data_IF_429083140879
#
_entry.id   IF_429083140879
#
_cell.length_a   1.000
_cell.length_b   1.000
_cell.length_c   1.000
_cell.angle_alpha   90.00
_cell.angle_beta   90.00
_cell.angle_gamma   90.00
#
_symmetry.space_group_name_H-M   'P 1'
#
loop_
_entity.id
_entity.type
_entity.pdbx_description
1 polymer ?
#
# COMPACT_ATOMS: atom_id res chain seq x y z
N UNK A 1 15.24 -10.47 -12.72
CA UNK A 1 15.61 -11.08 -12.08
C UNK A 1 15.10 -11.77 -11.42
N UNK A 2 13.96 -13.42 -11.51
CA UNK A 2 13.07 -13.81 -11.31
C UNK A 2 13.04 -13.84 -9.33
N UNK A 3 11.62 -13.59 -9.24
CA UNK A 3 11.06 -13.61 -7.82
C UNK A 3 11.98 -14.42 -6.47
N UNK A 4 11.89 -15.53 -7.39
CA UNK A 4 12.62 -16.92 -6.59
C UNK A 4 14.04 -16.57 -6.11
N UNK A 5 14.53 -15.76 -6.85
CA UNK A 5 16.09 -14.87 -6.10
C UNK A 5 16.16 -14.24 -5.34
N UNK A 6 15.08 -13.79 -5.31
CA UNK A 6 14.97 -12.68 -3.88
C UNK A 6 14.38 -13.59 -2.44
N UNK A 7 13.53 -14.17 -2.74
CA UNK A 7 13.18 -14.84 -1.57
C UNK A 7 14.07 -15.89 -0.76
N UNK A 8 14.92 -16.70 -2.02
CA UNK A 8 15.86 -17.17 -1.59
C UNK A 8 17.34 -16.72 -0.73
N UNK A 9 17.62 -16.03 -0.72
CA UNK A 9 18.76 -15.09 -0.07
C UNK A 9 18.00 -14.63 1.42
N UNK A 10 16.83 -14.77 2.20
CA UNK A 10 16.73 -14.21 3.30
C UNK A 10 15.63 -15.15 4.24
N UNK A 11 15.39 -16.16 3.64
CA UNK A 11 14.93 -17.25 4.82
C UNK A 11 15.25 -18.98 4.64
N UNK A 12 15.71 -19.74 5.66
CA UNK A 12 16.02 -20.95 5.47
C UNK A 12 15.15 -21.54 5.41
N UNK A 13 13.27 -21.26 5.61
CA UNK A 13 11.94 -22.33 5.89
C UNK A 13 11.82 -22.28 4.40
N UNK A 14 11.97 -22.07 3.49
CA UNK A 14 11.57 -22.11 2.25
C UNK A 14 12.15 -23.52 1.31
N UNK A 15 13.07 -23.78 2.33
CA UNK A 15 13.96 -25.25 1.23
C UNK A 15 13.00 -26.57 1.45
N UNK A 16 12.42 -26.89 2.43
CA UNK A 16 11.70 -28.00 2.53
C UNK A 16 10.02 -28.17 2.30
N UNK A 17 9.54 -27.25 2.00
CA UNK A 17 8.09 -28.06 1.48
C UNK A 17 7.29 -28.05 -0.28
N UNK A 18 7.73 -29.73 -0.74
CA UNK A 18 7.38 -30.23 -1.74
C UNK A 18 6.96 -31.18 -1.51
N UNK A 19 5.46 -31.19 -1.22
CA UNK A 19 4.84 -32.70 -1.24
C UNK A 19 3.67 -32.27 -1.42
N UNK A 20 2.76 -32.95 -2.71
CA UNK A 20 1.68 -32.58 -3.44
C UNK A 20 0.11 -33.09 -2.45
N UNK A 21 -0.30 -32.42 -2.55
CA UNK A 21 -1.31 -32.88 -1.81
C UNK A 21 -2.54 -32.54 -2.23
N UNK A 22 -4.23 -33.21 -2.17
CA UNK A 22 -5.19 -34.08 -3.33
C UNK A 22 -5.99 -32.47 -2.47
N UNK A 23 -7.30 -32.09 -3.49
CA UNK A 23 -8.12 -31.27 -2.83
C UNK A 23 -9.18 -31.64 -3.16
N UNK A 24 -9.64 -31.88 -1.90
CA UNK A 24 -10.86 -32.31 -1.60
C UNK A 24 -12.05 -30.97 -0.78
N UNK A 25 -12.70 -30.35 -1.88
CA UNK A 25 -13.82 -29.49 -1.69
C UNK A 25 -14.90 -29.55 -0.66
N UNK A 26 -14.64 -28.51 0.19
CA UNK A 26 -15.91 -28.65 1.64
C UNK A 26 -16.79 -27.37 1.19
N UNK A 27 -18.45 -27.96 1.62
CA UNK A 27 -19.74 -27.19 1.43
C UNK A 27 -19.62 -25.69 1.77
N UNK A 28 -20.20 -24.45 1.45
CA UNK A 28 -20.24 -23.39 1.82
C UNK A 28 -21.61 -23.52 2.91
N UNK A 29 -21.35 -22.61 4.28
CA UNK A 29 -22.28 -22.86 5.53
C UNK A 29 -23.01 -21.08 5.58
N UNK A 30 -24.15 -21.40 5.38
CA UNK A 30 -25.01 -19.85 5.46
C UNK A 30 -24.51 -18.90 7.00
N UNK A 31 -24.73 -18.03 6.30
CA UNK A 31 -24.29 -16.54 6.97
C UNK A 31 -25.55 -16.26 7.81
N UNK A 32 -25.78 -16.47 8.68
CA UNK A 32 -26.81 -15.97 9.82
C UNK A 32 -26.94 -16.13 11.58
N UNK A 33 -25.51 -16.66 11.61
CA UNK A 33 -25.55 -16.48 13.28
C UNK A 33 -24.09 -16.02 13.90
N UNK A 34 -23.73 -14.91 12.95
CA UNK A 34 -22.76 -13.97 13.50
C UNK A 34 -22.81 -13.33 14.25
N UNK A 35 -22.40 -13.19 15.89
CA UNK A 35 -22.54 -12.34 16.95
C UNK A 35 -22.21 -11.18 16.78
N UNK A 36 -22.28 -9.85 17.30
CA UNK A 36 -22.13 -8.34 17.02
C UNK A 36 -20.81 -8.53 18.19
N UNK A 37 -20.02 -7.54 17.27
CA UNK A 37 -18.49 -7.20 17.79
C UNK A 37 -18.42 -6.98 19.37
N UNK A 38 -18.10 -7.32 20.52
CA UNK A 38 -18.14 -6.75 21.70
C UNK A 38 -16.86 -5.48 21.67
N UNK A 39 -17.05 -4.32 22.41
CA UNK A 39 -16.17 -3.42 22.61
C UNK A 39 -15.06 -3.84 22.88
N UNK A 40 -13.89 -3.26 22.94
CA UNK A 40 -12.86 -3.30 23.79
C UNK A 40 -13.07 -3.34 24.86
N UNK A 41 -12.04 -4.05 26.24
CA UNK A 41 -12.03 -3.56 27.42
C UNK A 41 -11.37 -2.42 27.55
N UNK A 42 -11.88 -1.59 28.83
CA UNK A 42 -11.59 -0.05 29.39
C UNK A 42 -10.32 -0.76 30.33
N UNK A 43 -9.16 -0.18 29.89
CA UNK A 43 -8.02 -0.32 30.38
C UNK A 43 -7.66 0.65 31.74
N UNK A 44 -7.69 -0.04 33.28
CA UNK A 44 -7.49 0.90 34.54
C UNK A 44 -7.02 2.04 34.25
N UNK A 45 -7.26 3.40 34.91
CA UNK A 45 -6.45 4.20 34.75
C UNK A 45 -5.68 4.64 36.10
N UNK A 46 -4.46 4.40 35.80
CA UNK A 46 -3.33 4.68 36.41
C UNK A 46 -2.65 5.16 36.66
N UNK A 47 -1.89 6.02 37.98
CA UNK A 47 -1.47 7.11 38.61
C UNK A 47 -0.25 7.37 37.27
N UNK A 48 -0.54 8.70 37.24
CA UNK A 48 0.60 9.46 35.85
C UNK A 48 1.89 9.49 36.71
N UNK A 49 2.76 8.68 36.53
CA UNK A 49 4.15 9.41 36.60
C UNK A 49 4.72 10.57 36.19
N UNK A 50 4.88 11.98 37.38
CA UNK A 50 5.54 13.08 36.91
C UNK A 50 7.13 12.59 36.27
N UNK A 51 6.98 12.63 34.98
CA UNK A 51 8.61 12.54 34.62
C UNK A 51 8.23 11.70 33.19
N UNK A 52 7.82 12.48 32.17
CA UNK A 52 7.86 11.58 30.88
C UNK A 52 8.97 12.33 30.34
N UNK A 53 9.74 11.43 29.72
CA UNK A 53 10.49 12.16 29.08
C UNK A 53 9.95 12.41 27.40
N UNK A 54 10.34 13.79 26.86
CA UNK A 54 9.10 14.79 25.91
C UNK A 54 9.33 14.52 24.69
N UNK A 55 9.71 13.21 24.34
CA UNK A 55 10.02 12.15 23.05
C UNK A 55 10.46 10.83 23.23
N UNK A 56 10.07 9.71 23.13
CA UNK A 56 10.34 8.57 22.73
C UNK A 56 11.50 8.65 22.33
N UNK A 57 13.22 8.15 23.43
CA UNK A 57 13.82 7.74 22.96
C UNK A 57 14.19 6.80 21.89
N UNK A 58 15.47 7.24 20.48
CA UNK A 58 15.46 6.46 19.73
C UNK A 58 16.27 5.29 19.83
N UNK A 59 15.45 4.06 19.59
CA UNK A 59 16.35 2.69 19.57
C UNK A 59 17.73 2.82 18.60
N UNK A 60 19.13 2.32 18.99
CA UNK A 60 19.94 2.22 18.01
C UNK A 60 19.67 0.63 17.01
N UNK A 61 20.10 1.06 15.72
CA UNK A 61 19.44 0.33 14.42
C UNK A 61 20.36 0.93 13.24
N UNK A 62 20.40 -0.41 12.26
CA UNK A 62 20.36 -0.28 11.15
C UNK A 62 20.00 0.99 10.43
N UNK A 63 20.44 2.05 10.03
CA UNK A 63 19.12 3.11 8.95
C UNK A 63 19.07 2.63 8.02
N UNK A 64 18.13 2.27 7.19
CA UNK A 64 17.30 2.65 5.66
C UNK A 64 17.03 3.71 5.07
N UNK A 65 17.68 4.20 3.91
CA UNK A 65 17.15 5.50 3.14
C UNK A 65 15.72 5.58 3.18
N UNK A 66 15.07 6.55 3.89
CA UNK A 66 13.80 7.49 3.33
C UNK A 66 13.90 8.63 2.81
N UNK A 67 12.35 8.87 2.40
CA UNK A 67 12.12 10.10 1.86
C UNK A 67 12.38 11.69 2.57
N UNK A 68 13.38 12.56 2.25
CA UNK A 68 13.78 13.80 3.07
C UNK A 68 13.11 14.46 2.17
N UNK A 69 11.56 14.54 2.14
CA UNK A 69 10.74 16.07 1.06
C UNK A 69 10.13 16.78 2.65
N UNK A 70 10.42 17.78 2.21
CA UNK A 70 10.05 18.85 3.44
C UNK A 70 8.39 18.32 3.91
N UNK A 71 8.06 17.89 5.24
CA UNK A 71 6.77 17.50 5.54
C UNK A 71 6.10 16.13 4.60
N UNK A 72 6.81 14.92 4.58
CA UNK A 72 6.57 13.77 3.64
C UNK A 72 6.28 13.37 4.53
N UNK A 73 5.24 12.32 4.69
CA UNK A 73 4.23 11.65 5.60
C UNK A 73 4.73 10.20 5.41
N UNK A 74 5.06 10.16 4.05
CA UNK A 74 5.34 8.49 3.67
C UNK A 74 6.81 7.88 4.64
N UNK A 75 6.12 6.82 4.91
CA UNK A 75 6.80 5.44 6.08
C UNK A 75 7.50 5.00 5.56
N UNK A 76 7.55 4.15 4.11
CA UNK A 76 7.88 3.52 3.61
C UNK A 76 9.62 3.78 2.79
N UNK A 77 10.96 2.72 2.88
CA UNK A 77 12.08 3.63 2.85
C UNK A 77 11.76 3.85 1.00
N UNK A 78 13.09 4.54 0.84
CA UNK A 78 13.08 4.92 -0.94
C UNK A 78 14.58 4.49 -1.58
N UNK A 79 14.75 3.31 -1.20
CA UNK A 79 15.70 2.65 -1.68
C UNK A 79 15.67 1.12 -2.68
N UNK A 80 17.02 1.17 -3.46
CA UNK A 80 16.84 -0.22 -4.08
C UNK A 80 16.20 -1.44 -3.43
N UNK A 81 16.39 -2.30 -2.54
CA UNK A 81 15.48 -2.78 -2.19
C UNK A 81 13.86 -2.89 -1.87
N UNK A 82 13.33 -1.13 -1.55
CA UNK A 82 12.24 -0.86 -1.99
C UNK A 82 11.66 -0.79 -3.63
N UNK A 83 12.46 -0.48 -4.12
CA UNK A 83 12.19 -0.23 -5.57
C UNK A 83 12.18 -2.09 -6.34
N UNK A 84 12.14 -2.74 -6.09
CA UNK A 84 12.31 -4.25 -6.08
C UNK A 84 11.05 -4.86 -5.48
N UNK A 85 10.83 -4.43 -4.41
CA UNK A 85 9.16 -4.66 -3.61
C UNK A 85 8.54 -3.91 -4.38
N UNK A 86 7.93 -2.46 -5.00
CA UNK A 86 7.23 -1.56 -5.55
C UNK A 86 7.04 -2.85 -6.88
N UNK A 87 8.33 -3.24 -7.45
CA UNK A 87 7.73 -3.82 -8.78
C UNK A 87 7.28 -5.57 -8.04
N UNK A 88 7.65 -6.05 -7.12
CA UNK A 88 6.93 -7.43 -6.98
C UNK A 88 5.39 -7.04 -6.64
N UNK A 89 4.79 -5.79 -6.10
CA UNK A 89 4.09 -5.50 -5.32
C UNK A 89 2.87 -5.26 -6.75
N UNK A 90 3.42 -4.42 -7.73
CA UNK A 90 2.64 -4.17 -9.18
C UNK A 90 2.80 -5.92 -10.21
N UNK A 91 3.37 -6.68 -9.74
CA UNK A 91 2.81 -8.09 -10.41
C UNK A 91 1.84 -8.66 -9.15
N UNK A 92 1.90 -8.36 -8.39
CA UNK A 92 1.09 -9.02 -7.47
C UNK A 92 -0.26 -8.34 -7.56
N UNK A 93 -0.69 -7.15 -8.02
CA UNK A 93 -1.29 -6.36 -8.29
C UNK A 93 -1.91 -7.18 -9.40
N UNK A 94 -1.50 -7.10 -10.24
CA UNK A 94 -1.68 -7.73 -11.58
C UNK A 94 -2.54 -9.02 -11.87
N UNK A 95 -2.04 -9.83 -11.10
CA UNK A 95 -2.69 -11.35 -10.70
C UNK A 95 -4.03 -11.26 -9.65
N UNK A 96 -3.44 -10.32 -8.83
CA UNK A 96 -5.39 -10.61 -7.93
C UNK A 96 -6.60 -9.80 -8.91
N UNK A 97 -5.81 -8.71 -9.93
CA UNK A 97 -7.08 -8.21 -10.72
C UNK A 97 -7.55 -8.52 -12.03
N UNK A 98 -7.04 -10.04 -12.34
CA UNK A 98 -6.94 -10.81 -13.69
C UNK A 98 -6.32 -10.49 -14.57
N UNK A 99 -5.09 -10.27 -14.23
CA UNK A 99 -4.03 -9.51 -15.30
C UNK A 99 -4.20 -8.49 -15.74
N UNK A 100 -4.83 -7.50 -15.49
CA UNK A 100 -5.48 -6.16 -16.07
C UNK A 100 -4.52 -5.34 -15.16
N UNK A 101 -4.09 -4.08 -16.13
CA UNK A 101 -3.75 -2.87 -15.55
C UNK A 101 -4.43 -1.78 -15.24
N UNK A 102 -5.72 -1.81 -16.35
CA UNK A 102 -6.54 -0.75 -16.25
C UNK A 102 -7.75 -1.65 -15.69
N UNK A 103 -8.25 -1.25 -14.89
CA UNK A 103 -9.33 -1.39 -13.90
C UNK A 103 -10.30 -0.58 -14.01
N UNK A 104 -10.23 0.43 -14.31
CA UNK A 104 -11.36 1.56 -14.60
C UNK A 104 -12.25 1.39 -16.20
N UNK A 105 -13.35 1.75 -16.37
CA UNK A 105 -13.93 1.78 -17.84
C UNK A 105 -13.11 2.48 -18.58
N UNK A 106 -11.96 3.26 -18.23
CA UNK A 106 -11.46 3.93 -19.48
C UNK A 106 -11.06 3.27 -20.96
N UNK A 107 -11.19 3.97 -21.78
CA UNK A 107 -11.20 3.28 -23.41
C UNK A 107 -9.62 4.45 -23.63
N UNK A 108 -8.67 4.00 -23.25
CA UNK A 108 -7.25 4.60 -23.63
C UNK A 108 -6.77 4.11 -24.69
N UNK A 109 -6.03 5.29 -25.89
CA UNK A 109 -5.52 4.74 -26.49
C UNK A 109 -3.88 6.02 -26.92
N UNK A 110 -3.27 6.36 -28.11
CA UNK A 110 -1.78 6.26 -28.27
C UNK A 110 -2.27 8.08 -27.48
N UNK A 111 -3.33 8.87 -28.22
CA UNK A 111 -3.78 10.05 -28.02
C UNK A 111 -4.04 10.64 -26.55
N UNK A 112 -4.68 9.60 -25.44
CA UNK A 112 -5.05 10.15 -24.29
C UNK A 112 -3.73 10.24 -23.49
N UNK A 113 -4.03 11.40 -22.38
CA UNK A 113 -3.00 11.40 -21.71
C UNK A 113 -3.74 10.77 -20.34
N UNK A 114 -2.78 10.54 -19.34
CA UNK A 114 -2.77 9.38 -18.12
C UNK A 114 -1.58 10.46 -17.17
N UNK A 115 -2.58 10.48 -15.76
CA UNK A 115 -1.32 11.12 -14.82
C UNK A 115 -1.06 9.71 -13.94
N UNK A 116 0.02 9.54 -13.10
CA UNK A 116 0.38 8.50 -12.09
C UNK A 116 1.04 9.61 -11.06
N UNK A 117 -0.06 9.55 -9.94
CA UNK A 117 0.28 9.76 -9.00
C UNK A 117 1.00 9.23 -7.85
N UNK A 118 2.19 9.21 -7.46
CA UNK A 118 2.96 8.55 -6.65
C UNK A 118 3.56 7.59 -7.60
N UNK A 119 4.72 8.03 -8.26
CA UNK A 119 4.89 6.92 -9.60
C UNK A 119 5.94 5.98 -8.83
N UNK A 120 6.75 6.39 -7.77
CA UNK A 120 7.38 4.88 -6.69
C UNK A 120 8.73 4.55 -8.01
N UNK A 121 8.63 3.20 -8.24
CA UNK A 121 9.70 3.22 -8.74
C UNK A 121 9.15 3.00 -10.51
N UNK A 122 7.95 3.93 -10.64
CA UNK A 122 7.25 3.67 -11.83
C UNK A 122 6.68 2.26 -12.37
N UNK A 123 6.74 0.81 -12.15
CA UNK A 123 6.45 -0.07 -11.97
C UNK A 123 4.97 0.15 -13.12
N UNK A 124 4.21 0.07 -12.65
CA UNK A 124 2.70 0.59 -13.24
C UNK A 124 2.79 1.28 -14.58
N UNK A 125 3.67 2.74 -15.09
CA UNK A 125 4.12 3.28 -15.78
C UNK A 125 4.14 2.63 -16.66
N UNK A 126 5.50 1.68 -16.50
CA UNK A 126 6.62 0.80 -17.42
C UNK A 126 5.49 0.00 -17.61
N UNK A 127 4.73 -0.92 -17.80
CA UNK A 127 3.62 -1.68 -17.68
C UNK A 127 2.52 -1.30 -18.47
N UNK A 128 2.16 -0.08 -18.30
CA UNK A 128 1.03 0.62 -19.01
C UNK A 128 1.53 1.14 -20.54
N UNK A 129 2.53 1.83 -20.46
CA UNK A 129 3.28 1.78 -21.79
C UNK A 129 3.72 1.24 -22.99
N UNK A 130 3.76 -0.12 -22.24
CA UNK A 130 3.89 -1.72 -23.14
C UNK A 130 2.47 -1.89 -23.82
N UNK A 131 1.51 -1.78 -22.56
CA UNK A 131 0.39 -2.56 -23.01
C UNK A 131 -0.38 -1.06 -24.44
N UNK A 132 0.33 0.07 -24.51
CA UNK A 132 -0.42 0.93 -25.06
C UNK A 132 0.97 1.74 -25.50
N UNK A 133 1.88 1.42 -26.56
CA UNK A 133 2.46 2.08 -27.17
C UNK A 133 2.19 3.41 -27.54
N UNK A 134 2.98 4.68 -27.24
CA UNK A 134 3.05 5.89 -27.19
C UNK A 134 1.94 6.70 -26.63
N UNK A 135 1.32 6.15 -25.68
CA UNK A 135 0.19 6.69 -24.65
C UNK A 135 1.12 8.08 -23.93
N UNK A 136 0.76 9.38 -23.99
CA UNK A 136 1.15 10.34 -23.02
C UNK A 136 1.45 9.76 -21.57
N UNK A 137 2.06 9.90 -21.30
CA UNK A 137 2.01 9.95 -19.51
C UNK A 137 2.93 10.80 -18.63
N UNK A 138 2.21 11.50 -17.65
CA UNK A 138 2.60 12.28 -16.86
C UNK A 138 2.61 11.51 -15.26
N UNK A 139 4.20 11.53 -14.76
CA UNK A 139 4.25 10.80 -13.50
C UNK A 139 4.90 12.03 -12.12
N UNK A 140 3.90 12.15 -11.27
CA UNK A 140 4.42 12.77 -10.12
C UNK A 140 4.66 12.14 -8.58
N UNK A 141 5.79 12.18 -7.77
CA UNK A 141 6.11 11.78 -6.53
C UNK A 141 6.67 12.77 -6.07
N UNK A 142 6.72 13.03 -4.52
CA UNK A 142 7.16 13.78 -3.58
C UNK A 142 8.65 13.41 -4.24
N UNK A 143 9.24 12.79 -4.34
CA UNK A 143 11.09 11.81 -4.53
C UNK A 143 10.59 11.84 -6.03
N UNK A 144 11.81 11.96 -6.39
CA UNK A 144 12.87 11.11 -7.64
C UNK A 144 13.62 10.24 -7.32
N UNK A 145 13.91 9.69 -6.27
CA UNK A 145 14.76 8.72 -5.73
C UNK A 145 14.69 7.13 -6.82
N UNK A 146 13.31 7.03 -6.91
CA UNK A 146 13.06 6.18 -7.14
C UNK A 146 12.51 6.07 -8.98
N UNK A 147 12.85 6.84 -9.20
CA UNK A 147 12.21 7.69 -10.85
C UNK A 147 12.70 6.20 -12.06
N UNK A 148 12.55 5.94 -12.73
CA UNK A 148 13.17 4.80 -13.79
C UNK A 148 13.64 5.76 -14.63
N UNK A 149 15.19 5.75 -14.45
CA UNK A 149 16.16 6.10 -15.68
C UNK A 149 15.76 5.81 -16.95
N UNK A 150 15.38 4.72 -17.63
CA UNK A 150 15.06 4.83 -18.88
C UNK A 150 13.82 4.55 -19.23
N UNK A 151 12.78 5.28 -19.52
CA UNK A 151 11.76 5.70 -20.22
C UNK A 151 11.31 6.37 -21.49
N UNK A 152 10.57 5.90 -21.96
CA UNK A 152 9.94 6.34 -23.46
C UNK A 152 9.73 8.19 -23.31
N UNK A 153 10.53 8.27 -24.77
CA UNK A 153 10.17 10.28 -24.66
C UNK A 153 8.61 10.96 -24.59
N UNK A 154 7.31 9.92 -24.80
CA UNK A 154 5.99 10.51 -24.23
C UNK A 154 5.83 10.03 -23.16
N UNK A 155 6.70 9.63 -21.83
CA UNK A 155 6.80 9.53 -20.38
C UNK A 155 7.40 10.89 -20.02
N UNK A 156 7.01 11.57 -19.02
CA UNK A 156 7.56 12.68 -17.96
C UNK A 156 7.52 12.50 -16.63
N UNK A 157 8.43 12.72 -15.78
CA UNK A 157 8.10 12.77 -14.29
C UNK A 157 8.88 13.61 -13.84
N UNK A 158 7.74 14.29 -12.86
CA UNK A 158 7.76 15.79 -11.87
C UNK A 158 8.17 15.09 -10.65
N UNK A 159 8.91 15.97 -9.73
CA UNK A 159 8.80 15.70 -8.11
C UNK A 159 8.09 16.92 -7.81
N UNK A 160 6.87 16.47 -7.40
CA UNK A 160 5.79 17.02 -7.35
C UNK A 160 4.86 16.53 -6.04
N UNK A 161 3.91 17.21 -5.62
CA UNK A 161 3.09 16.85 -4.33
C UNK A 161 1.27 16.82 -4.82
N UNK A 162 0.79 15.74 -4.94
CA UNK A 162 -0.61 15.60 -5.58
C UNK A 162 -1.23 16.46 -4.65
N UNK A 163 -0.93 17.60 -3.78
CA UNK A 163 -1.49 18.51 -2.95
C UNK A 163 -1.19 19.82 -3.83
N UNK A 164 -0.62 19.77 -4.74
CA UNK A 164 -0.06 21.09 -5.16
C UNK A 164 0.48 20.95 -6.76
N UNK A 165 -0.90 20.46 -7.32
CA UNK A 165 -0.57 20.30 -8.77
C UNK A 165 -0.97 21.61 -9.40
N UNK A 166 -0.19 21.97 -10.46
CA UNK A 166 -0.46 23.44 -11.23
C UNK A 166 -1.91 23.69 -11.78
N UNK A 167 -2.50 24.84 -11.63
CA UNK A 167 -3.91 24.99 -12.25
C UNK A 167 -3.83 24.68 -13.60
N UNK A 168 -2.52 25.11 -14.55
CA UNK A 168 -2.49 24.82 -15.87
C UNK A 168 -2.79 23.19 -16.16
N UNK A 169 -2.96 22.45 -15.11
CA UNK A 169 -3.64 21.03 -15.39
C UNK A 169 -4.89 20.58 -15.32
N UNK A 170 -5.86 21.53 -15.18
CA UNK A 170 -7.23 21.67 -15.55
C UNK A 170 -7.77 20.45 -16.37
N UNK A 171 -9.06 19.74 -15.98
CA UNK A 171 -9.34 18.97 -17.82
C UNK A 171 -7.90 18.22 -18.61
N UNK A 172 -6.58 17.89 -18.08
CA UNK A 172 -5.60 17.36 -18.71
C UNK A 172 -5.76 16.00 -18.97
N UNK A 173 -5.92 15.31 -17.94
CA UNK A 173 -5.99 13.68 -18.44
C UNK A 173 -7.33 12.89 -18.34
N UNK A 174 -6.89 12.13 -19.51
CA UNK A 174 -8.09 11.21 -19.89
C UNK A 174 -8.03 10.09 -18.22
N UNK A 175 -6.98 9.70 -17.97
CA UNK A 175 -7.13 8.65 -16.66
C UNK A 175 -6.40 9.14 -16.19
N UNK A 176 -6.75 9.18 -14.37
CA UNK A 176 -5.67 9.49 -12.93
C UNK A 176 -5.54 8.17 -12.40
N UNK A 177 -4.72 7.63 -12.60
CA UNK A 177 -4.11 6.64 -11.42
C UNK A 177 -3.20 7.15 -10.06
N UNK A 178 -3.48 6.18 -9.00
CA UNK A 178 -2.73 6.86 -7.71
C UNK A 178 -2.89 5.17 -7.08
N UNK A 179 -1.93 5.05 -6.10
CA UNK A 179 -1.62 3.31 -5.56
C UNK A 179 -0.71 3.85 -4.40
N UNK A 180 -1.17 3.41 -3.38
CA UNK A 180 -0.30 2.92 -2.26
C UNK A 180 -0.47 4.12 -1.16
N UNK A 181 -1.40 5.19 -1.18
CA UNK A 181 -1.13 6.50 -0.21
C UNK A 181 -2.26 6.52 1.04
N UNK A 182 -2.29 5.39 1.64
CA UNK A 182 -2.91 5.19 2.89
C UNK A 182 -1.53 5.07 4.13
N UNK A 183 -0.31 5.18 3.81
CA UNK A 183 0.82 5.83 4.23
C UNK A 183 1.18 6.32 4.03
N UNK A 184 1.22 7.90 2.77
CA UNK A 184 1.48 9.09 2.56
C UNK A 184 0.81 10.29 2.78
N UNK A 185 -0.44 10.31 2.81
CA UNK A 185 -1.49 11.42 3.04
C UNK A 185 -2.33 10.95 4.63
N UNK A 186 -1.90 12.24 5.47
CA UNK A 186 -2.69 12.58 6.42
C UNK A 186 -4.29 12.80 6.50
N UNK A 187 -5.14 12.23 7.34
CA UNK A 187 -6.84 12.75 7.34
C UNK A 187 -7.06 13.73 6.59
N UNK A 188 -6.52 14.82 6.57
CA UNK A 188 -6.70 16.39 6.46
C UNK A 188 -6.55 16.61 4.94
N UNK A 189 -5.20 15.81 4.38
CA UNK A 189 -4.86 15.47 2.79
C UNK A 189 -5.22 15.32 1.66
N UNK A 190 -6.37 14.09 2.57
CA UNK A 190 -7.12 12.99 1.57
C UNK A 190 -8.19 14.53 0.62
N UNK A 191 -8.78 14.95 1.66
CA UNK A 191 -9.71 15.47 0.66
C UNK A 191 -9.21 16.52 -0.17
N UNK A 192 -8.11 17.15 -0.41
CA UNK A 192 -7.13 18.07 -0.68
C UNK A 192 -6.62 17.48 -2.35
N UNK A 193 -6.17 15.97 -2.18
CA UNK A 193 -5.46 15.89 -2.80
C UNK A 193 -7.05 14.79 -3.99
N UNK A 194 -7.98 14.39 -3.33
CA UNK A 194 -8.96 14.17 -4.10
C UNK A 194 -9.79 15.25 -4.84
N UNK A 195 -9.56 16.30 -4.29
CA UNK A 195 -9.62 17.82 -5.06
C UNK A 195 -8.92 18.25 -6.53
N UNK A 196 -7.74 17.86 -6.36
CA UNK A 196 -6.95 18.02 -6.82
C UNK A 196 -6.73 16.51 -8.08
N UNK A 197 -6.97 15.63 -7.62
CA UNK A 197 -7.27 14.51 -9.09
C UNK A 197 -8.67 15.05 -9.77
N UNK A 198 -9.92 15.09 -9.00
CA UNK A 198 -10.96 16.19 -9.70
C UNK A 198 -10.64 16.33 -10.58
N UNK A 199 -10.15 18.08 -10.18
CA UNK A 199 -9.70 19.38 -11.14
C UNK A 199 -8.79 19.10 -12.18
N UNK A 200 -7.65 17.59 -12.14
CA UNK A 200 -7.32 17.05 -13.29
C UNK A 200 -7.67 16.66 -14.27
N UNK A 201 -8.57 15.66 -13.83
CA UNK A 201 -9.12 14.87 -14.47
C UNK A 201 -10.31 15.62 -15.93
N UNK A 202 -10.10 15.01 -16.76
CA UNK A 202 -11.13 15.57 -18.18
C UNK A 202 -12.60 15.28 -17.56
N UNK A 203 -13.79 16.13 -18.48
CA UNK A 203 -14.43 15.93 -17.91
C UNK A 203 -15.30 14.56 -18.98
N UNK A 204 -15.52 13.66 -18.19
CA UNK A 204 -15.53 12.14 -18.86
C UNK A 204 -14.57 11.53 -18.77
N UNK A 205 -13.93 11.68 -18.69
CA UNK A 205 -11.93 11.11 -17.83
C UNK A 205 -12.52 10.21 -16.26
N UNK A 206 -11.41 9.41 -16.18
CA UNK A 206 -11.88 8.52 -15.10
C UNK A 206 -10.65 8.28 -13.95
N UNK A 207 -11.03 7.87 -12.36
CA UNK A 207 -9.89 7.76 -11.63
C UNK A 207 -9.64 6.24 -11.60
N UNK A 208 -8.59 5.65 -11.00
CA UNK A 208 -8.36 4.43 -10.77
C UNK A 208 -7.43 4.60 -9.85
N UNK A 209 -7.85 4.51 -8.08
CA UNK A 209 -7.30 4.42 -6.83
C UNK A 209 -6.83 3.26 -6.17
N UNK A 210 -6.13 2.64 -6.31
CA UNK A 210 -5.43 1.15 -5.15
C UNK A 210 -5.13 1.42 -3.89
N UNK A 211 -5.80 1.06 -2.88
CA UNK A 211 -4.38 0.83 -1.40
C UNK A 211 -5.00 -0.20 -1.17
N UNK A 212 -4.11 -0.46 0.41
CA UNK A 212 -4.22 -1.78 1.22
C UNK A 212 -5.56 -1.10 1.99
N UNK A 213 -5.75 -2.29 2.80
CA UNK A 213 -7.14 -2.24 3.44
C UNK A 213 -6.75 -2.84 4.92
N UNK A 214 -6.65 -2.76 5.80
CA UNK A 214 -6.13 -3.71 7.52
C UNK A 214 -7.23 -4.05 8.16
N UNK A 215 -8.34 -3.13 7.81
CA UNK A 215 -9.57 -4.12 8.34
C UNK A 215 -10.13 -5.04 7.76
N UNK A 216 -9.50 -5.53 6.48
CA UNK A 216 -9.89 -6.86 5.88
C UNK A 216 -8.71 -7.80 6.23
N UNK A 217 -8.02 -7.51 6.76
CA UNK A 217 -6.64 -7.60 7.57
C UNK A 217 -6.83 -9.24 8.43
N UNK A 218 -6.79 -10.49 8.13
CA UNK A 218 -6.66 -11.24 9.48
C UNK A 218 -5.76 -11.84 10.52
N UNK A 219 -5.92 -11.25 11.76
CA UNK A 219 -4.67 -11.59 12.43
C UNK A 219 -4.81 -13.02 12.99
N UNK A 220 -3.04 -13.88 12.86
CA UNK A 220 -3.28 -15.19 12.67
C UNK A 220 -2.36 -15.31 13.84
N UNK A 221 -1.94 -14.95 14.94
CA UNK A 221 -1.05 -15.10 16.35
C UNK A 221 -0.44 -13.42 16.80
N UNK A 222 -0.12 -13.75 17.97
CA UNK A 222 0.73 -12.78 18.57
C UNK A 222 1.62 -12.29 18.03
N UNK A 223 2.87 -12.55 17.39
CA UNK A 223 3.70 -11.35 16.65
C UNK A 223 2.87 -10.65 15.41
N UNK A 224 1.79 -11.46 14.79
CA UNK A 224 1.49 -10.25 13.80
C UNK A 224 0.26 -9.39 14.67
N UNK A 225 -0.19 -9.47 15.87
CA UNK A 225 -0.92 -8.39 16.77
C UNK A 225 0.21 -7.26 17.20
N UNK A 226 1.09 -7.48 17.88
CA UNK A 226 2.48 -6.77 18.17
C UNK A 226 2.48 -5.81 16.51
N UNK A 227 2.95 -6.86 15.24
CA UNK A 227 3.04 -5.60 14.07
C UNK A 227 2.16 -4.52 14.01
N UNK A 228 0.55 -5.19 14.05
CA UNK A 228 -0.30 -4.27 13.48
C UNK A 228 -0.55 -3.31 14.75
N UNK A 229 -0.65 -3.41 16.11
CA UNK A 229 -0.42 -2.85 16.92
C UNK A 229 0.69 -1.33 16.62
N UNK A 230 2.14 -2.07 16.04
CA UNK A 230 3.50 -0.76 16.21
C UNK A 230 2.47 -0.08 15.01
N UNK A 231 1.97 -0.57 13.81
CA UNK A 231 1.66 0.02 12.74
C UNK A 231 0.72 0.98 13.02
N UNK A 232 -0.66 0.50 13.69
CA UNK A 232 -1.54 1.66 14.05
C UNK A 232 -1.21 2.96 15.02
N UNK A 233 -0.29 2.21 16.14
CA UNK A 233 0.52 3.31 16.74
C UNK A 233 1.18 4.47 15.72
N UNK A 234 2.04 3.92 14.75
CA UNK A 234 2.82 4.88 13.97
C UNK A 234 2.14 5.85 13.21
N UNK A 235 1.17 5.46 12.65
CA UNK A 235 -0.14 6.18 11.99
C UNK A 235 -0.55 6.86 12.37
N UNK A 236 -1.20 6.68 14.08
CA UNK A 236 -1.85 7.42 14.68
C UNK A 236 -1.32 8.83 15.40
N UNK A 237 0.16 8.27 15.59
CA UNK A 237 1.63 9.69 15.83
C UNK A 237 1.17 10.47 14.42
N UNK A 238 1.15 10.02 13.57
CA UNK A 238 1.70 11.06 11.86
C UNK A 238 0.49 11.44 11.70
N UNK A 239 -0.76 11.25 11.98
CA UNK A 239 -2.33 11.67 11.38
C UNK A 239 -2.35 10.93 10.24
N UNK A 240 -2.03 9.81 9.92
CA UNK A 240 -2.34 8.57 8.68
C UNK A 240 -3.98 8.11 9.27
N UNK A 241 -4.22 7.65 7.98
CA UNK A 241 -5.60 7.04 7.81
C UNK A 241 -5.47 5.67 7.51
N UNK A 242 -5.05 4.75 8.64
CA UNK A 242 -4.58 3.05 8.05
C UNK A 242 -5.81 2.32 7.57
N UNK A 243 -7.47 2.85 7.69
CA UNK A 243 -8.09 1.94 6.93
C UNK A 243 -8.91 3.13 5.92
N UNK A 244 -8.16 4.03 5.40
CA UNK A 244 -8.81 5.24 4.50
C UNK A 244 -9.63 4.11 3.01
N UNK A 245 -9.34 3.05 2.88
CA UNK A 245 -10.32 2.35 1.54
C UNK A 245 -11.84 1.80 2.39
N UNK A 246 -12.07 2.02 3.84
CA UNK A 246 -13.66 1.87 4.37
C UNK A 246 -13.95 3.23 3.86
N UNK A 247 -13.50 4.68 3.95
CA UNK A 247 -14.03 5.28 3.10
C UNK A 247 -14.13 6.38 2.02
N UNK A 248 -13.02 5.73 1.56
CA UNK A 248 -12.49 6.21 0.30
C UNK A 248 -13.34 6.39 -1.21
N UNK A 249 -14.38 5.66 -1.42
CA UNK A 249 -15.37 5.56 -2.66
C UNK A 249 -16.51 6.49 -1.81
N UNK A 250 -16.42 7.21 -0.82
CA UNK A 250 -17.65 8.46 -0.07
C UNK A 250 -16.96 9.52 -0.16
N UNK A 251 -15.63 9.36 -0.40
CA UNK A 251 -14.92 10.71 -0.52
C UNK A 251 -14.64 11.21 -1.73
N UNK A 252 -14.78 10.19 -2.55
CA UNK A 252 -14.05 10.19 -4.07
C UNK A 252 -16.33 10.50 -4.70
N UNK A 253 -16.92 10.10 -4.00
CA UNK A 253 -18.52 10.89 -4.46
C UNK A 253 -18.31 12.46 -4.18
N UNK A 254 -18.14 12.74 -3.05
CA UNK A 254 -17.74 13.94 -2.31
C UNK A 254 -17.03 14.50 -3.09
N UNK A 255 -15.88 14.05 -3.76
CA UNK A 255 -15.18 15.29 -4.37
C UNK A 255 -15.59 15.55 -6.02
N UNK A 256 -17.16 14.59 -6.27
CA UNK A 256 -17.98 15.34 -7.03
C UNK A 256 -17.69 13.91 -8.49
N UNK A 257 -17.13 12.75 -7.75
CA UNK A 257 -17.03 11.87 -9.22
C UNK A 257 -18.25 11.29 -9.32
N UNK A 258 -18.58 10.66 -10.57
CA UNK A 258 -19.94 9.89 -10.40
C UNK A 258 -19.46 8.28 -11.08
N UNK A 259 -20.56 7.07 -10.99
CA UNK A 259 -20.13 6.01 -11.30
C UNK A 259 -19.04 5.40 -10.65
N UNK A 260 -19.06 5.47 -9.16
CA UNK A 260 -17.87 4.94 -8.64
C UNK A 260 -18.49 3.49 -8.05
N UNK A 261 -17.39 2.74 -8.26
CA UNK A 261 -17.51 1.01 -8.12
C UNK A 261 -16.12 0.91 -7.20
N UNK A 262 -16.19 -0.15 -6.38
CA UNK A 262 -15.46 -0.41 -5.21
C UNK A 262 -14.98 -2.09 -5.81
N UNK A 263 -13.96 -2.45 -5.78
CA UNK A 263 -13.41 -3.84 -6.06
C UNK A 263 -12.33 -4.24 -5.04
N UNK A 264 -12.79 -5.35 -3.81
CA UNK A 264 -12.42 -5.52 -2.68
C UNK A 264 -11.60 -7.02 -3.19
N UNK A 265 -10.50 -6.98 -2.87
CA UNK A 265 -9.82 -8.49 -3.02
C UNK A 265 -9.02 -9.02 -2.03
N UNK A 266 -8.94 -10.04 -1.40
CA UNK A 266 -8.09 -10.84 -0.36
C UNK A 266 -6.89 -11.45 -0.54
N UNK A 267 -5.73 -11.67 -0.25
CA UNK A 267 -4.59 -12.89 -0.57
C UNK A 267 -4.61 -13.07 0.79
N UNK A 268 -4.24 -14.38 0.67
CA UNK A 268 -3.99 -15.38 1.97
C UNK A 268 -2.04 -14.96 1.42
N UNK A 269 -1.48 -14.89 2.58
CA UNK A 269 -0.33 -14.65 2.58
C UNK A 269 0.40 -15.82 3.24
N UNK A 270 0.37 -16.96 2.14
CA UNK A 270 1.31 -17.77 2.20
C UNK A 270 1.70 -18.92 1.04
N UNK A 271 2.69 -19.83 0.88
CA UNK A 271 2.96 -20.37 0.01
C UNK A 271 2.46 -21.13 -0.43
N UNK A 272 1.39 -21.81 0.56
CA UNK A 272 0.28 -22.84 0.06
C UNK A 272 -1.05 -22.12 -0.86
N UNK A 273 -1.30 -20.47 -0.80
CA UNK A 273 -2.03 -20.41 -1.61
C UNK A 273 -1.59 -19.80 -3.08
N UNK A 274 -0.35 -20.80 -3.38
CA UNK A 274 0.46 -20.67 -4.83
C UNK A 274 1.48 -19.16 -4.77
N UNK A 275 2.30 -18.98 -6.16
CA UNK A 275 2.61 -17.66 -6.22
C UNK A 275 2.47 -16.35 -5.85
N UNK A 276 0.83 -16.18 -6.16
CA UNK A 276 0.34 -14.96 -5.63
C UNK A 276 0.82 -14.85 -3.61
N UNK A 277 0.17 -16.09 -3.72
CA UNK A 277 0.36 -16.20 -1.65
C UNK A 277 1.76 -16.07 -1.21
N UNK A 278 2.74 -16.35 -2.16
CA UNK A 278 4.43 -16.26 -1.76
C UNK A 278 4.58 -14.94 -1.96
N UNK A 279 4.04 -14.39 -3.21
CA UNK A 279 4.64 -12.43 -3.44
C UNK A 279 3.71 -12.21 -2.48
N UNK A 280 2.83 -12.16 -2.05
CA UNK A 280 2.06 -11.46 -1.19
C UNK A 280 2.95 -11.44 0.15
N UNK A 281 2.97 -12.23 0.62
CA UNK A 281 3.95 -12.85 1.95
C UNK A 281 5.56 -11.61 1.59
N UNK A 282 5.44 -11.91 0.75
CA UNK A 282 6.77 -11.31 0.39
C UNK A 282 7.13 -9.93 0.59
N UNK A 283 5.90 -9.69 -0.40
CA UNK A 283 5.81 -8.05 -0.38
C UNK A 283 5.59 -7.00 1.18
N UNK A 284 4.72 -7.66 1.64
CA UNK A 284 4.28 -7.40 2.66
C UNK A 284 5.40 -7.84 4.00
N UNK A 285 5.90 -8.70 4.56
CA UNK A 285 7.26 -9.08 5.18
C UNK A 285 8.49 -7.51 4.82
N UNK A 286 8.43 -7.68 3.42
CA UNK A 286 9.91 -6.51 3.32
C UNK A 286 9.09 -5.30 3.31
N UNK A 287 7.84 -4.86 3.01
CA UNK A 287 7.20 -3.50 3.84
C UNK A 287 7.18 -3.37 5.14
N UNK A 288 7.16 -4.39 5.90
CA UNK A 288 6.79 -4.54 7.59
C UNK A 288 8.15 -4.14 7.88
N UNK A 289 9.50 -5.01 7.20
CA UNK A 289 10.73 -4.77 7.78
C UNK A 289 11.54 -3.25 7.45
N UNK A 290 11.14 -2.47 6.06
CA UNK A 290 10.92 -1.54 6.09
C UNK A 290 10.73 -0.44 6.58
N UNK A 291 9.70 -0.69 7.44
CA UNK A 291 9.53 0.06 8.81
C UNK A 291 10.19 0.40 10.04
N UNK A 292 11.19 -0.69 9.94
CA UNK A 292 12.37 -0.41 11.19
C UNK A 292 12.36 0.87 11.91
N UNK A 293 13.23 1.56 10.60
CA UNK A 293 13.74 2.64 11.22
C UNK A 293 12.70 4.08 11.55
N UNK A 294 11.41 4.19 11.26
CA UNK A 294 10.39 4.82 11.68
C UNK A 294 10.00 4.43 13.10
N UNK A 295 9.87 3.03 13.19
CA UNK A 295 8.99 2.85 14.06
C UNK A 295 10.26 2.81 15.37
N UNK A 296 11.64 2.20 15.38
CA UNK A 296 12.74 2.38 16.45
C UNK A 296 13.49 3.61 16.48
N UNK A 297 13.10 4.68 15.69
CA UNK A 297 13.13 6.22 15.97
C UNK A 297 12.39 6.63 16.79
N UNK A 298 10.89 6.71 16.79
CA UNK A 298 10.18 6.37 17.67
C UNK A 298 9.64 5.69 18.62
N UNK A 299 11.14 5.20 19.01
CA UNK A 299 10.87 4.62 20.50
C UNK A 299 10.37 3.54 20.76
N UNK A 300 10.27 2.53 19.43
CA UNK A 300 9.81 1.18 19.29
C UNK A 300 8.33 1.20 19.99
N UNK A 301 7.46 2.33 19.79
CA UNK A 301 6.32 1.99 20.37
C UNK A 301 5.53 2.06 21.08
N UNK A 302 6.19 1.83 22.57
CA UNK A 302 6.02 1.06 23.45
C UNK A 302 6.02 -0.94 23.00
N UNK A 303 6.18 -0.98 22.08
CA UNK A 303 6.28 -3.07 21.81
C UNK A 303 7.52 -3.73 21.90
N UNK A 304 8.64 -2.96 21.64
CA UNK A 304 9.69 -3.76 21.13
C UNK A 304 11.05 -2.55 22.09
N UNK A 305 11.96 -2.76 22.56
CA UNK A 305 12.73 -2.04 23.08
C UNK A 305 14.36 -2.25 22.37
N UNK A 306 14.36 -2.71 21.29
CA UNK A 306 15.51 -3.21 20.52
C UNK A 306 15.98 -3.44 19.38
N UNK A 307 16.40 -3.48 18.07
CA UNK A 307 16.69 -3.91 17.51
C UNK A 307 16.59 -5.24 17.09
N UNK A 308 16.83 -5.94 17.60
CA UNK A 308 16.84 -7.28 17.71
C UNK A 308 15.22 -7.74 18.28
N UNK A 309 14.90 -7.34 19.02
CA UNK A 309 13.27 -7.45 19.24
C UNK A 309 12.63 -6.95 18.13
N UNK A 310 12.83 -6.20 17.66
CA UNK A 310 12.06 -6.17 16.50
C UNK A 310 12.62 -7.09 15.08
N UNK A 311 13.15 -7.22 14.73
CA UNK A 311 13.85 -8.06 14.18
C UNK A 311 13.39 -9.52 13.94
N UNK A 312 13.34 -10.29 15.49
CA UNK A 312 12.46 -11.62 16.01
C UNK A 312 11.22 -11.24 15.94
N UNK A 313 10.88 -10.35 16.14
CA UNK A 313 8.78 -10.03 16.18
C UNK A 313 8.60 -10.14 14.54
N UNK A 314 9.48 -8.99 13.31
CA UNK A 314 9.35 -9.57 12.06
C UNK A 314 9.26 -11.12 11.51
N UNK A 315 10.71 -11.70 12.37
CA UNK A 315 10.82 -13.36 11.84
C UNK A 315 9.15 -13.90 12.06
N UNK A 316 9.09 -13.67 13.45
CA UNK A 316 8.03 -14.21 13.84
C UNK A 316 6.12 -14.52 13.48
N UNK A 317 6.42 -13.47 13.20
CA UNK A 317 4.88 -12.83 12.16
C UNK A 317 4.61 -13.52 10.83
N UNK A 318 6.16 -13.72 10.23
CA UNK A 318 6.35 -14.24 8.80
C UNK A 318 6.10 -15.51 9.41
N UNK A 319 6.66 -16.00 10.08
CA UNK A 319 5.97 -17.62 10.67
C UNK A 319 4.90 -17.52 10.60
N UNK A 320 4.09 -17.19 11.35
CA UNK A 320 2.74 -16.83 11.56
C UNK A 320 1.40 -16.70 10.61
N UNK A 321 1.73 -16.21 9.83
CA UNK A 321 1.35 -16.05 8.44
C UNK A 321 1.36 -16.85 7.24
N UNK A 322 2.42 -17.37 7.20
CA UNK A 322 3.29 -18.53 6.43
C UNK A 322 2.20 -20.05 6.80
N UNK A 323 2.28 -20.28 8.45
CA UNK A 323 1.90 -21.56 9.11
C UNK A 323 0.38 -21.47 9.27
N UNK A 324 -0.33 -20.07 9.32
CA UNK A 324 -1.67 -20.04 9.77
C UNK A 324 -2.96 -19.20 8.52
N UNK A 325 -1.62 -18.75 7.59
CA UNK A 325 -2.29 -17.93 6.46
C UNK A 325 -2.75 -16.45 6.83
N UNK A 326 -2.06 -15.30 7.30
CA UNK A 326 -2.54 -14.47 7.40
C UNK A 326 -3.03 -13.66 5.82
N UNK A 327 -4.04 -12.60 6.25
CA UNK A 327 -4.55 -12.26 5.15
C UNK A 327 -4.50 -10.20 4.86
N UNK A 328 -4.14 -9.95 3.84
CA UNK A 328 -4.44 -8.67 3.25
C UNK A 328 -5.13 -8.27 2.64
N UNK A 329 -5.94 -7.15 2.58
CA UNK A 329 -7.00 -6.49 2.07
C UNK A 329 -6.34 -5.37 0.98
N UNK A 330 -7.22 -5.63 -0.21
CA UNK A 330 -6.77 -4.34 -0.95
C UNK A 330 -8.54 -4.00 -1.65
N UNK A 331 -8.21 -2.55 -1.85
CA UNK A 331 -9.57 -1.92 -2.27
C UNK A 331 -9.17 -1.14 -3.60
N UNK A 332 -9.71 -1.48 -5.15
CA UNK A 332 -9.77 -0.48 -5.75
C UNK A 332 -11.06 -0.06 -5.78
N UNK A 333 -10.71 1.72 -6.24
CA UNK A 333 -12.00 2.28 -6.52
C UNK A 333 -12.03 2.66 -7.99
N UNK A 334 -13.09 2.81 -8.45
CA UNK A 334 -12.69 3.58 -9.64
C UNK A 334 -14.08 4.14 -9.82
N UNK A 335 -13.73 5.68 -10.48
CA UNK A 335 -15.07 6.45 -10.66
C UNK A 335 -14.52 7.18 -12.06
N UNK A 336 -15.73 8.09 -12.53
CA UNK A 336 -15.74 9.19 -13.65
C UNK A 336 -16.28 10.71 -13.20
N UNK A 337 -15.72 11.37 -13.90
CA UNK A 337 -15.72 12.62 -13.85
C UNK A 337 -16.92 13.11 -14.50
N UNK A 338 -17.73 14.14 -14.23
CA UNK A 338 -19.36 14.24 -15.40
C UNK A 338 -18.68 15.08 -16.13
N UNK A 339 -19.23 14.88 -17.24
CA UNK A 339 -19.36 15.54 -18.56
C UNK A 339 -19.10 17.04 -18.22
N UNK A 340 -20.26 17.23 -17.52
CA UNK A 340 -20.84 18.82 -17.04
C UNK A 340 -19.95 19.18 -16.25
#
# INVERSE_FOLDING_TARGET
MNSLNVARLFTPALRRASTPLTVAARPLVSLSSVPRPVPPPVLPQGVIPTGVPSAPRSIPHEIRNHQAAPGAQYILPSDKVEADRLQLQHDMFKTLYDDKILLSRARLNKNSKVLDSGVGSGAWITALVKEIPGISVQGIDIEDNLFPKNLPKNVKLDRMSVLDIPLSWTNRFDLVHQRGFVLGLRREEWPVALAQLYRVTKPGGHIQLLDGNLSRARNVGPANRIQNGMLAELCRRRGLVLNVTDQLADMVRAAGFVNVKEDARNIVMSSRNGQIGLDAWTNQYLAFKGLKTPMLNAGGLGYVQSEVEFDQMIEDMGREWEEKGGECGYVVVCARKPLN
#
